data_IF_424725442187
#
_entry.id   IF_424725442187
#
_cell.length_a   1.000
_cell.length_b   1.000
_cell.length_c   1.000
_cell.angle_alpha   90.00
_cell.angle_beta   90.00
_cell.angle_gamma   90.00
#
_symmetry.space_group_name_H-M   'P 1'
#
loop_
_entity.id
_entity.type
_entity.pdbx_description
1 polymer ?
#
# COMPACT_ATOMS: atom_id res chain seq x y z
N UNK A 1 -26.08 6.53 14.76
CA UNK A 1 -25.13 7.43 14.02
C UNK A 1 -25.49 6.86 12.48
N UNK A 2 -26.43 7.36 12.35
CA UNK A 2 -27.67 7.19 11.29
C UNK A 2 -27.95 7.57 9.78
N UNK A 3 -28.88 7.32 9.46
CA UNK A 3 -29.28 7.51 8.07
C UNK A 3 -29.15 8.50 7.22
N UNK A 4 -28.77 9.65 7.49
CA UNK A 4 -27.93 10.27 7.12
C UNK A 4 -26.79 10.66 5.96
N UNK A 5 -25.97 9.87 6.20
CA UNK A 5 -24.53 9.08 5.56
C UNK A 5 -25.13 7.91 4.34
N UNK A 6 -26.11 7.68 4.33
CA UNK A 6 -27.08 6.34 3.41
C UNK A 6 -27.36 8.16 2.60
N UNK A 7 -27.73 8.67 2.38
CA UNK A 7 -28.74 9.27 1.59
C UNK A 7 -27.44 10.19 0.43
N UNK A 8 -26.66 10.14 0.48
CA UNK A 8 -25.37 10.47 -0.06
C UNK A 8 -24.21 9.55 -0.92
N UNK A 9 -24.43 8.23 -1.08
CA UNK A 9 -23.71 7.64 -1.37
C UNK A 9 -22.49 7.45 -2.47
N UNK A 10 -21.19 7.44 -2.34
CA UNK A 10 -20.71 7.45 -3.36
C UNK A 10 -20.40 6.29 -4.15
N UNK A 11 -20.98 6.35 -5.11
CA UNK A 11 -20.79 5.82 -6.54
C UNK A 11 -19.04 5.15 -7.07
N UNK A 12 -18.51 3.91 -6.63
CA UNK A 12 -17.71 3.46 -7.23
C UNK A 12 -17.55 2.10 -8.01
N UNK A 13 -16.96 1.89 -9.38
CA UNK A 13 -17.15 0.78 -10.30
C UNK A 13 -18.58 0.20 -9.98
N UNK A 14 -20.07 1.26 -9.82
CA UNK A 14 -20.98 0.35 -9.99
C UNK A 14 -21.64 -0.08 -8.58
N UNK A 15 -20.99 0.07 -7.25
CA UNK A 15 -21.20 -0.26 -5.85
C UNK A 15 -21.14 0.95 -5.70
N UNK A 16 -22.07 1.36 -4.50
CA UNK A 16 -22.53 2.65 -3.49
C UNK A 16 -21.45 2.28 -2.43
N UNK A 17 -21.30 3.47 -2.03
CA UNK A 17 -20.03 3.41 -0.25
C UNK A 17 -20.73 4.27 0.16
N UNK A 18 -20.48 3.97 1.87
CA UNK A 18 -20.82 5.37 2.73
C UNK A 18 -19.52 6.76 1.84
N UNK A 19 -20.51 7.95 2.11
CA UNK A 19 -19.19 9.11 1.97
C UNK A 19 -18.40 9.43 2.58
N UNK A 20 -17.19 8.19 2.90
CA UNK A 20 -16.25 8.61 4.08
C UNK A 20 -15.54 7.91 3.22
N UNK A 21 -14.22 8.74 2.87
CA UNK A 21 -12.63 8.53 2.28
C UNK A 21 -11.62 8.58 3.45
N UNK A 22 -11.19 7.76 3.71
CA UNK A 22 -9.79 8.28 3.88
C UNK A 22 -8.28 8.03 3.65
N UNK A 23 -7.48 8.39 3.00
CA UNK A 23 -6.42 8.67 1.79
C UNK A 23 -5.36 8.23 2.65
N UNK A 24 -4.50 7.31 1.88
CA UNK A 24 -2.58 7.05 2.01
C UNK A 24 -2.04 8.22 2.93
N UNK A 25 -1.69 8.10 3.90
CA UNK A 25 -0.79 8.88 4.86
C UNK A 25 0.33 8.55 5.23
N UNK A 26 1.80 8.73 5.44
CA UNK A 26 2.64 8.33 5.31
C UNK A 26 2.90 7.98 6.59
N UNK A 27 3.97 6.95 7.14
CA UNK A 27 4.09 5.96 7.79
C UNK A 27 3.57 5.51 9.51
N UNK A 28 2.90 4.40 8.95
CA UNK A 28 2.06 3.72 9.61
C UNK A 28 0.32 4.66 10.80
N UNK A 29 0.10 5.87 9.54
CA UNK A 29 -0.82 6.41 9.63
C UNK A 29 -2.06 5.75 9.12
N UNK A 30 -2.08 5.69 8.11
CA UNK A 30 -2.81 4.43 7.10
C UNK A 30 -2.67 3.12 7.54
N UNK A 31 -2.90 2.88 8.34
CA UNK A 31 -2.56 1.70 8.98
C UNK A 31 -3.60 0.38 9.21
N UNK A 32 -3.79 -0.51 9.38
CA UNK A 32 -4.88 -1.74 9.22
C UNK A 32 -5.83 -1.58 10.52
N UNK A 33 -5.52 -1.21 11.37
CA UNK A 33 -6.68 -0.58 12.13
C UNK A 33 -7.58 0.51 11.53
N UNK A 34 -7.07 1.79 10.92
CA UNK A 34 -8.16 2.75 10.34
C UNK A 34 -8.52 1.99 9.34
N UNK A 35 -7.93 2.01 8.27
CA UNK A 35 -8.71 0.89 7.43
C UNK A 35 -9.97 -0.06 7.47
N UNK A 36 -9.20 -0.88 8.34
CA UNK A 36 -10.84 -1.39 8.95
C UNK A 36 -11.66 -1.06 9.70
N UNK A 37 -11.69 -0.31 10.47
CA UNK A 37 -12.48 1.02 11.30
C UNK A 37 -13.47 1.30 9.84
N UNK A 38 -12.93 2.08 8.48
CA UNK A 38 -13.57 2.63 7.69
C UNK A 38 -14.34 2.03 7.02
N UNK A 39 -13.50 0.88 6.70
CA UNK A 39 -14.33 -0.36 5.86
C UNK A 39 -15.49 -1.12 6.81
N UNK A 40 -15.35 -0.92 7.77
CA UNK A 40 -16.44 -1.58 8.43
C UNK A 40 -17.77 -0.71 8.06
N UNK A 41 -17.61 0.37 8.15
CA UNK A 41 -18.55 1.79 8.18
C UNK A 41 -19.18 1.23 6.73
N UNK A 42 -18.42 1.16 5.56
CA UNK A 42 -18.84 0.86 4.39
C UNK A 42 -17.78 2.12 3.52
N UNK A 43 -17.23 2.51 4.04
CA UNK A 43 -16.19 3.60 3.71
C UNK A 43 -15.18 3.04 2.61
N UNK A 44 -14.44 4.23 1.69
CA UNK A 44 -13.43 3.83 1.20
C UNK A 44 -11.46 4.47 2.41
N UNK A 45 -11.25 2.97 2.48
CA UNK A 45 -9.68 3.29 3.61
C UNK A 45 -8.81 3.04 2.29
N UNK A 46 -7.81 3.77 2.78
CA UNK A 46 -6.07 3.61 2.18
C UNK A 46 -5.03 2.84 3.13
N UNK A 47 -4.27 1.79 2.95
CA UNK A 47 -3.29 1.51 3.97
C UNK A 47 -2.03 2.07 2.97
N UNK A 48 -1.30 2.63 3.80
CA UNK A 48 0.18 3.20 3.31
C UNK A 48 1.14 1.97 2.98
N UNK A 49 1.88 2.34 1.92
CA UNK A 49 2.95 1.58 1.73
C UNK A 49 4.35 1.87 1.77
N UNK A 50 4.77 3.32 2.51
CA UNK A 50 5.37 3.89 3.66
C UNK A 50 5.61 2.63 4.37
N UNK A 51 7.53 2.37 4.26
CA UNK A 51 8.16 1.48 5.43
C UNK A 51 7.24 0.30 5.47
N UNK A 52 6.64 0.00 4.95
CA UNK A 52 5.79 -1.39 5.15
C UNK A 52 6.34 -2.70 5.37
N UNK A 53 7.99 -3.09 5.11
CA UNK A 53 8.74 -4.09 5.65
C UNK A 53 8.73 -3.96 6.77
N UNK A 54 9.48 -2.46 7.46
CA UNK A 54 9.27 -1.94 9.27
C UNK A 54 7.66 -2.46 9.83
N UNK A 55 6.94 -2.22 9.19
CA UNK A 55 5.80 -2.42 10.05
C UNK A 55 5.43 -3.87 9.99
N UNK A 56 5.48 -4.06 8.90
CA UNK A 56 5.20 -6.11 8.91
C UNK A 56 6.03 -6.66 9.99
N UNK A 57 7.76 -6.13 10.09
CA UNK A 57 8.37 -6.99 11.06
C UNK A 57 8.23 -6.49 12.56
N UNK A 58 7.56 -5.22 12.89
CA UNK A 58 7.06 -4.94 13.92
C UNK A 58 6.20 -5.71 14.51
N UNK A 59 4.86 -5.96 13.85
CA UNK A 59 3.35 -6.09 13.80
C UNK A 59 3.93 -7.67 13.60
N UNK A 60 4.58 -8.59 13.17
CA UNK A 60 4.64 -10.00 12.65
C UNK A 60 5.66 -10.41 13.64
N UNK A 61 6.81 -9.96 13.81
CA UNK A 61 7.61 -10.40 14.48
C UNK A 61 8.84 -11.01 13.07
N UNK A 62 8.56 -10.19 12.36
CA UNK A 62 9.50 -10.81 10.57
C UNK A 62 11.05 -10.42 10.77
N UNK A 63 11.70 -10.57 9.94
CA UNK A 63 13.25 -9.98 9.83
C UNK A 63 13.32 -8.99 8.50
N UNK A 64 12.25 -9.10 7.87
CA UNK A 64 12.74 -8.46 6.34
C UNK A 64 13.57 -7.33 6.49
N UNK A 65 13.38 -6.51 7.23
CA UNK A 65 14.37 -5.34 7.39
C UNK A 65 16.02 -5.76 8.21
N UNK A 66 15.73 -6.46 9.67
CA UNK A 66 17.26 -6.95 9.72
C UNK A 66 18.54 -6.98 8.70
N UNK A 67 18.20 -8.14 7.78
CA UNK A 67 19.30 -8.01 7.07
C UNK A 67 19.76 -6.80 6.26
N UNK A 68 18.69 -5.94 5.61
CA UNK A 68 19.00 -5.14 4.65
C UNK A 68 19.60 -4.05 5.35
N UNK A 69 19.32 -3.48 6.84
CA UNK A 69 19.87 -2.35 8.01
C UNK A 69 21.25 -3.19 8.33
N UNK A 70 21.74 -4.86 8.74
CA UNK A 70 23.02 -5.15 9.01
C UNK A 70 23.77 -4.67 7.59
N UNK A 71 23.45 -5.03 6.21
CA UNK A 71 24.14 -5.32 5.10
C UNK A 71 24.71 -3.77 4.98
N UNK A 72 24.15 -2.80 4.86
CA UNK A 72 24.14 -1.24 4.74
C UNK A 72 24.18 -0.46 6.55
N UNK A 73 25.07 -1.13 7.17
CA UNK A 73 24.87 -0.02 8.48
C UNK A 73 25.73 1.21 7.79
N UNK A 74 26.93 0.48 7.14
CA UNK A 74 28.13 1.81 6.60
C UNK A 74 27.70 2.80 5.73
N UNK A 75 26.31 3.17 5.54
CA UNK A 75 25.98 3.37 4.40
C UNK A 75 24.86 4.81 5.06
N UNK A 76 24.82 4.12 6.43
CA UNK A 76 23.13 5.12 6.71
C UNK A 76 23.45 6.72 6.86
N UNK A 77 24.53 7.20 7.16
CA UNK A 77 25.34 8.42 7.08
C UNK A 77 25.58 9.18 5.97
N UNK A 78 25.83 8.52 4.51
CA UNK A 78 26.53 8.64 3.33
C UNK A 78 24.74 9.17 2.62
N UNK A 79 25.49 10.07 1.56
CA UNK A 79 24.76 11.00 0.75
C UNK A 79 24.59 9.53 -0.54
N UNK A 80 25.24 8.90 -0.73
CA UNK A 80 24.86 8.16 -2.08
C UNK A 80 24.69 7.28 -1.60
N UNK A 81 23.88 6.95 -1.83
CA UNK A 81 22.73 5.77 -1.50
C UNK A 81 22.51 4.59 -2.48
N UNK A 82 23.45 4.97 -3.83
CA UNK A 82 23.62 3.91 -5.05
C UNK A 82 23.85 2.64 -4.90
N UNK A 83 24.22 2.30 -3.81
CA UNK A 83 24.92 0.91 -3.75
C UNK A 83 23.48 -0.12 -3.16
N UNK A 84 22.65 0.87 -2.60
CA UNK A 84 21.39 0.56 -1.74
C UNK A 84 20.17 -0.40 -2.59
N UNK A 85 20.70 -1.69 -2.36
CA UNK A 85 19.44 -2.58 -3.50
C UNK A 85 18.50 -3.02 -2.35
N UNK A 86 16.97 -3.11 -2.76
CA UNK A 86 15.85 -3.69 -2.06
C UNK A 86 16.24 -5.32 -2.47
N UNK A 87 15.95 -6.40 -1.58
CA UNK A 87 15.39 -7.39 -2.12
C UNK A 87 14.24 -7.36 -2.25
N UNK A 88 13.80 -7.92 -3.41
CA UNK A 88 12.46 -7.73 -4.25
C UNK A 88 11.55 -9.06 -3.70
N UNK A 89 11.98 -9.57 -3.37
CA UNK A 89 11.37 -10.97 -2.56
C UNK A 89 10.96 -10.94 -1.61
N UNK A 90 11.85 -10.69 -0.64
CA UNK A 90 11.45 -10.10 0.86
C UNK A 90 10.89 -8.81 1.06
N UNK A 91 10.65 -7.68 -0.40
CA UNK A 91 9.64 -6.44 -0.63
C UNK A 91 8.19 -7.39 -0.98
N UNK A 92 8.20 -8.55 -1.61
CA UNK A 92 7.18 -8.86 -2.30
C UNK A 92 6.63 -9.60 -0.91
N UNK A 93 7.03 -10.40 -0.74
CA UNK A 93 6.92 -11.54 0.67
C UNK A 93 6.15 -10.24 2.07
N UNK A 94 6.52 -9.33 2.38
CA UNK A 94 6.15 -8.49 3.17
C UNK A 94 4.92 -7.98 2.76
N UNK A 95 5.02 -7.12 1.77
CA UNK A 95 3.58 -6.75 1.06
C UNK A 95 2.53 -7.76 1.31
N UNK A 96 2.84 -8.88 0.43
CA UNK A 96 1.81 -9.64 0.41
C UNK A 96 1.48 -10.47 2.12
N UNK A 97 1.88 -10.00 2.41
CA UNK A 97 2.31 -10.70 4.22
C UNK A 97 1.24 -9.81 4.80
N UNK A 98 1.16 -8.29 4.96
CA UNK A 98 0.50 -7.69 5.67
C UNK A 98 -0.79 -7.17 5.13
N UNK A 99 -0.61 -7.34 3.47
CA UNK A 99 -2.28 -6.98 2.89
C UNK A 99 -3.16 -8.09 3.06
N UNK A 100 -2.52 -8.90 3.04
CA UNK A 100 -3.35 -10.83 3.17
C UNK A 100 -4.01 -10.80 4.49
N UNK A 101 -3.22 -10.00 5.58
CA UNK A 101 -3.55 -9.91 6.88
C UNK A 101 -4.86 -9.33 7.23
N UNK A 102 -4.91 -7.92 6.44
CA UNK A 102 -5.94 -7.00 6.41
C UNK A 102 -6.86 -7.30 5.79
N UNK A 103 -6.88 -7.78 4.74
CA UNK A 103 -7.93 -8.09 3.94
C UNK A 103 -8.29 -9.69 4.25
N UNK A 104 -7.41 -10.41 4.99
CA UNK A 104 -8.75 -11.57 5.60
C UNK A 104 -9.61 -11.13 7.31
N UNK A 105 -9.32 -9.99 7.66
CA UNK A 105 -10.22 -9.28 8.62
C UNK A 105 -10.77 -8.36 8.59
N UNK A 106 -11.47 -8.17 6.62
CA UNK A 106 -12.10 -7.19 6.20
C UNK A 106 -13.58 -8.22 6.63
N UNK A 107 -14.43 -6.80 7.01
CA UNK A 107 -15.76 -7.98 7.78
C UNK A 107 -17.35 -7.04 7.30
N UNK A 108 -16.93 -6.19 6.30
CA UNK A 108 -17.62 -4.98 6.15
C UNK A 108 -18.06 -4.42 4.59
N UNK A 109 -18.70 -3.85 3.60
CA UNK A 109 -18.55 -3.21 2.66
C UNK A 109 -18.16 -2.65 1.65
N UNK A 110 -17.03 -1.90 2.93
CA UNK A 110 -16.09 -0.90 2.35
C UNK A 110 -14.94 -1.81 1.27
N UNK A 111 -14.49 -0.49 0.89
CA UNK A 111 -13.13 -0.85 -0.05
C UNK A 111 -11.54 -0.33 0.56
N UNK A 112 -10.76 -1.38 0.78
CA UNK A 112 -9.82 -1.08 1.31
C UNK A 112 -8.60 -0.96 0.12
N UNK A 113 -7.59 0.25 -0.31
CA UNK A 113 -6.88 0.57 -0.89
C UNK A 113 -5.21 0.34 -0.71
N UNK A 114 -4.40 0.43 -1.49
CA UNK A 114 -3.52 0.48 -1.07
C UNK A 114 -2.60 2.33 -1.54
N UNK A 115 -2.19 2.87 -1.05
CA UNK A 115 -1.53 3.74 -1.53
C UNK A 115 -0.05 3.67 -1.95
N UNK A 116 0.41 3.36 -2.57
CA UNK A 116 1.56 3.22 -3.33
C UNK A 116 2.47 4.34 -3.68
N UNK A 117 3.57 4.99 -3.05
CA UNK A 117 4.83 6.26 -3.42
C UNK A 117 5.51 5.31 -3.98
N UNK A 118 5.63 6.21 -5.36
CA UNK A 118 6.24 6.43 -6.33
C UNK A 118 7.68 6.95 -5.86
N UNK A 119 9.01 6.17 -5.90
CA UNK A 119 10.28 6.99 -5.21
C UNK A 119 11.09 7.16 -6.50
N UNK A 120 11.19 8.28 -7.23
CA UNK A 120 12.23 8.20 -8.41
C UNK A 120 13.51 8.36 -8.09
N UNK A 121 13.98 8.63 -6.86
CA UNK A 121 15.42 8.63 -6.86
C UNK A 121 16.10 7.31 -5.85
N UNK A 122 15.26 6.33 -6.22
CA UNK A 122 15.67 5.12 -5.65
C UNK A 122 16.47 4.28 -6.57
N UNK A 123 17.47 3.45 -6.55
CA UNK A 123 17.93 2.48 -7.62
C UNK A 123 16.76 1.20 -7.51
N UNK A 124 16.58 1.41 -8.90
CA UNK A 124 15.55 0.00 -9.47
C UNK A 124 14.27 0.27 -9.16
N UNK A 125 13.48 2.02 -9.26
CA UNK A 125 12.51 2.44 -9.16
C UNK A 125 11.36 1.62 -9.17
N UNK A 126 11.03 1.18 -10.52
CA UNK A 126 10.49 0.84 -11.65
C UNK A 126 10.36 -0.93 -11.13
N UNK A 127 11.13 -1.37 -10.80
CA UNK A 127 11.41 -3.18 -10.00
C UNK A 127 10.34 -3.04 -8.82
N UNK A 128 10.80 -2.25 -7.73
CA UNK A 128 10.34 -1.99 -6.47
C UNK A 128 9.23 -1.42 -6.71
N UNK A 129 8.74 -0.54 -7.66
CA UNK A 129 7.30 -0.75 -7.73
C UNK A 129 6.23 -1.45 -8.33
N UNK A 130 6.72 -2.03 -9.44
CA UNK A 130 6.25 -3.73 -9.81
C UNK A 130 5.94 -4.77 -8.87
N UNK A 131 7.32 -4.72 -8.02
CA UNK A 131 7.43 -5.37 -7.20
C UNK A 131 6.08 -5.37 -5.76
N UNK A 132 5.94 -4.45 -5.30
CA UNK A 132 4.62 -3.61 -4.22
C UNK A 132 3.32 -3.88 -5.31
N UNK A 133 3.18 -3.43 -6.33
CA UNK A 133 2.10 -3.34 -7.18
C UNK A 133 1.35 -5.30 -7.23
N UNK A 134 2.31 -5.74 -7.32
CA UNK A 134 1.83 -7.12 -7.86
C UNK A 134 1.75 -7.68 -6.14
N UNK A 135 2.56 -7.83 -5.47
CA UNK A 135 2.43 -7.90 -3.96
C UNK A 135 1.24 -7.87 -3.63
N UNK A 136 0.98 -6.71 -3.71
CA UNK A 136 -0.61 -5.89 -2.80
C UNK A 136 -1.75 -6.75 -3.44
N UNK A 137 -1.84 -7.20 -4.99
CA UNK A 137 -2.63 -7.35 -6.01
C UNK A 137 -2.68 -9.07 -5.29
N UNK A 138 -1.55 -10.26 -5.03
CA UNK A 138 -1.33 -11.35 -4.80
C UNK A 138 -2.23 -11.24 -3.14
N UNK A 139 -1.95 -10.31 -2.47
CA UNK A 139 -2.47 -10.24 -0.96
C UNK A 139 -4.04 -9.93 -0.89
N UNK A 140 -4.43 -9.44 -2.36
CA UNK A 140 -5.82 -9.33 -2.56
C UNK A 140 -6.73 -8.17 -1.91
N UNK A 141 -5.97 -7.18 -2.25
CA UNK A 141 -5.93 -5.48 -2.30
C UNK A 141 -7.47 -5.20 -2.98
N UNK A 142 -8.09 -4.68 -2.56
CA UNK A 142 -9.80 -4.25 -3.27
C UNK A 142 -9.12 -3.28 -4.61
N UNK A 143 -7.82 -2.37 -4.73
CA UNK A 143 -7.78 -1.47 -5.48
C UNK A 143 -6.50 -0.67 -4.72
N UNK A 144 -5.52 0.01 -6.14
CA UNK A 144 -4.22 0.57 -5.80
C UNK A 144 -4.67 2.31 -6.08
N UNK A 145 -4.08 3.09 -5.56
CA UNK A 145 -3.77 4.12 -5.60
C UNK A 145 -2.41 4.63 -6.11
N UNK A 146 -1.65 5.64 -6.79
CA UNK A 146 -0.13 6.11 -7.15
C UNK A 146 -0.20 7.28 -6.86
N UNK A 147 0.90 7.49 -5.79
CA UNK A 147 1.30 9.24 -4.98
C UNK A 147 2.59 9.88 -5.63
N UNK A 148 2.70 10.78 -5.13
CA UNK A 148 4.62 11.37 -5.30
C UNK A 148 4.85 11.57 -6.74
N UNK A 149 3.62 12.14 -7.52
CA UNK A 149 3.49 12.56 -8.53
C UNK A 149 2.94 11.86 -10.04
N UNK A 150 2.68 12.80 -11.15
CA UNK A 150 2.15 11.89 -12.10
C UNK A 150 3.48 11.24 -13.12
N UNK A 151 3.43 10.26 -13.04
CA UNK A 151 4.39 9.50 -13.66
C UNK A 151 3.80 8.77 -15.04
N UNK A 152 3.88 8.70 -16.24
CA UNK A 152 2.90 8.16 -17.39
C UNK A 152 3.74 6.99 -17.81
N UNK A 153 5.21 6.67 -17.15
CA UNK A 153 5.35 5.17 -17.22
C UNK A 153 4.74 4.31 -15.90
N UNK A 154 4.60 4.86 -14.80
CA UNK A 154 3.83 4.01 -14.22
C UNK A 154 1.90 3.71 -14.72
N UNK A 155 1.50 4.51 -15.17
CA UNK A 155 0.38 4.55 -15.76
C UNK A 155 0.55 3.37 -16.88
N UNK A 156 1.55 3.24 -17.59
CA UNK A 156 1.85 2.24 -18.19
C UNK A 156 1.59 0.68 -17.86
N UNK A 157 2.51 0.81 -16.72
CA UNK A 157 2.59 -0.65 -16.01
C UNK A 157 1.33 -0.81 -15.60
N UNK A 158 0.85 0.41 -15.24
CA UNK A 158 -0.52 -0.17 -14.34
C UNK A 158 -1.73 -0.99 -15.08
N UNK A 159 -1.49 -0.90 -16.47
CA UNK A 159 -1.79 -1.22 -17.53
C UNK A 159 -1.24 -2.42 -18.27
N UNK A 160 -0.63 -3.21 -18.21
CA UNK A 160 0.36 -3.86 -17.96
C UNK A 160 -0.18 -5.13 -17.04
N UNK A 161 -0.64 -4.69 -15.95
CA UNK A 161 -0.87 -5.64 -14.50
C UNK A 161 -2.48 -5.67 -14.82
N UNK A 162 -3.08 -5.11 -16.45
CA UNK A 162 -4.96 -5.15 -16.30
C UNK A 162 -5.76 -4.09 -15.09
N UNK A 163 -4.55 -3.28 -14.30
CA UNK A 163 -5.64 -2.04 -13.53
C UNK A 163 -6.26 -1.35 -14.20
N UNK A 164 -7.70 -1.20 -13.78
CA UNK A 164 -8.23 0.15 -14.58
C UNK A 164 -8.34 1.39 -14.01
N UNK A 165 -8.00 2.29 -14.60
CA UNK A 165 -7.67 3.91 -14.42
C UNK A 165 -9.13 4.35 -14.02
N UNK A 166 -9.01 5.56 -13.54
CA UNK A 166 -10.02 5.61 -13.35
C UNK A 166 -9.95 7.37 -12.96
#
# INVERSE_FOLDING_TARGET
MSDRLADFPVTFHNRQYAPLMVGGMGVNISNDTLALAVEKLGGIAHLSDALLMDIADKQFGTGFCKDKIHRYKNLVDTYDKSEIAFDLDRLAESTRHYVSDVMSRKTGRGLILINCMEKLTMNASAATLKTRLNAALDGGIDGITLSAGLHLSSMKLMQDLSLIHI
#
